data_IF_659257662753
#
_entry.id   IF_659257662753
#
_cell.length_a   1.000
_cell.length_b   1.000
_cell.length_c   1.000
_cell.angle_alpha   90.00
_cell.angle_beta   90.00
_cell.angle_gamma   90.00
#
_symmetry.space_group_name_H-M   'P 1'
#
loop_
_entity.id
_entity.type
_entity.pdbx_description
1 polymer ?
#
# COMPACT_ATOMS: atom_id res chain seq x y z
N UNK A 1 -6.24 -8.70 -13.64
CA UNK A 1 -5.33 -8.72 -12.57
C UNK A 1 -4.50 -8.22 -12.65
N UNK A 2 -3.99 -7.63 -11.10
CA UNK A 2 -2.81 -7.12 -11.28
C UNK A 2 -1.17 -7.72 -11.42
N UNK A 3 -0.76 -6.74 -12.31
CA UNK A 3 0.64 -7.50 -12.49
C UNK A 3 1.39 -7.48 -11.49
N UNK A 4 2.34 -8.59 -10.71
CA UNK A 4 3.19 -8.20 -9.39
C UNK A 4 4.50 -8.36 -10.35
N UNK A 5 5.47 -7.49 -9.83
CA UNK A 5 6.45 -7.45 -10.14
C UNK A 5 7.23 -8.44 -8.80
N UNK A 6 8.60 -9.51 -10.09
CA UNK A 6 9.52 -9.63 -8.67
C UNK A 6 10.10 -9.13 -7.72
N UNK A 7 10.60 -9.59 -6.32
CA UNK A 7 10.51 -8.48 -5.31
C UNK A 7 11.96 -7.82 -5.76
N UNK A 8 12.63 -8.85 -5.71
CA UNK A 8 14.15 -8.26 -6.29
C UNK A 8 14.21 -6.92 -7.24
N UNK A 9 13.28 -7.08 -8.44
CA UNK A 9 12.98 -5.78 -9.44
C UNK A 9 12.27 -4.59 -8.67
N UNK A 10 11.40 -4.89 -7.66
CA UNK A 10 10.62 -3.72 -6.87
C UNK A 10 11.53 -3.41 -6.25
N UNK A 11 12.51 -3.74 -5.34
CA UNK A 11 13.79 -2.97 -4.43
C UNK A 11 14.60 -2.22 -5.63
N UNK A 12 15.18 -2.96 -6.37
CA UNK A 12 15.83 -2.22 -7.50
C UNK A 12 14.98 -0.89 -8.21
N UNK A 13 13.93 -0.80 -8.55
CA UNK A 13 13.54 0.53 -8.91
C UNK A 13 13.09 1.40 -8.31
N UNK A 14 12.60 0.87 -6.48
CA UNK A 14 12.79 1.95 -5.56
C UNK A 14 14.22 2.02 -5.32
N UNK A 15 15.26 1.67 -5.27
CA UNK A 15 16.68 2.40 -4.97
C UNK A 15 16.92 2.89 -6.25
N UNK A 16 16.41 3.03 -7.40
CA UNK A 16 16.39 4.24 -8.38
C UNK A 16 15.61 5.43 -8.48
N UNK A 17 14.39 4.88 -7.59
CA UNK A 17 13.42 5.97 -7.71
C UNK A 17 14.02 7.05 -6.68
N UNK A 18 14.33 6.48 -5.39
CA UNK A 18 15.09 6.97 -4.30
C UNK A 18 16.24 8.19 -4.85
N UNK A 19 17.21 7.28 -5.56
CA UNK A 19 18.27 8.09 -5.78
C UNK A 19 17.72 9.44 -7.10
N UNK A 20 16.95 9.15 -7.72
CA UNK A 20 16.82 10.38 -8.73
C UNK A 20 15.97 11.15 -8.25
N UNK A 21 14.90 11.32 -7.24
CA UNK A 21 13.88 12.38 -6.62
C UNK A 21 14.67 12.85 -5.47
N UNK A 22 15.79 12.54 -4.79
CA UNK A 22 17.19 12.81 -3.82
C UNK A 22 17.45 14.21 -4.92
N UNK A 23 18.53 13.58 -6.51
CA UNK A 23 19.45 14.05 -6.73
C UNK A 23 18.22 15.28 -7.99
N UNK A 24 17.17 14.94 -7.96
CA UNK A 24 16.08 15.98 -7.93
C UNK A 24 15.66 17.42 -7.33
N UNK A 25 16.22 16.89 -5.94
CA UNK A 25 15.51 18.16 -4.62
C UNK A 25 14.14 17.72 -4.95
N UNK A 26 13.25 16.84 -4.69
CA UNK A 26 12.29 16.39 -5.23
C UNK A 26 11.40 15.80 -3.68
N UNK A 27 9.99 15.90 -3.38
CA UNK A 27 9.26 15.10 -2.42
C UNK A 27 9.51 13.52 -3.39
N UNK A 28 9.54 13.11 -2.47
CA UNK A 28 9.87 11.33 -3.13
C UNK A 28 8.71 10.48 -2.68
N UNK A 29 7.83 10.49 -3.25
CA UNK A 29 6.17 9.57 -3.69
C UNK A 29 6.84 7.95 -2.89
N UNK A 30 7.82 7.39 -3.28
CA UNK A 30 8.88 6.06 -2.98
C UNK A 30 9.84 6.33 -2.84
N UNK A 31 10.17 5.51 -1.56
CA UNK A 31 11.44 5.00 -1.16
C UNK A 31 11.66 3.71 -0.87
N UNK A 32 13.15 3.00 -0.58
CA UNK A 32 13.74 1.89 -0.51
C UNK A 32 13.00 1.63 0.93
N UNK A 33 13.06 2.02 1.70
CA UNK A 33 12.19 2.12 3.07
C UNK A 33 10.67 1.21 3.01
N UNK A 34 10.09 1.98 2.36
CA UNK A 34 8.62 1.50 2.01
C UNK A 34 8.15 0.35 1.59
N UNK A 35 8.99 0.20 -0.22
CA UNK A 35 9.01 -0.90 -0.62
C UNK A 35 9.80 -2.19 -0.35
N UNK A 36 10.60 -2.35 0.77
CA UNK A 36 11.04 -3.07 1.95
C UNK A 36 10.00 -3.14 2.65
N UNK A 37 9.31 -2.50 3.62
CA UNK A 37 8.14 -2.64 4.37
C UNK A 37 7.15 -3.30 3.37
N UNK A 38 6.50 -3.21 2.63
CA UNK A 38 6.00 -3.85 1.41
C UNK A 38 6.09 -5.28 1.00
N UNK A 39 7.23 -4.99 0.86
CA UNK A 39 7.42 -6.85 0.14
C UNK A 39 7.61 -7.94 1.26
N UNK A 40 7.93 -7.43 2.65
CA UNK A 40 7.83 -8.08 4.04
C UNK A 40 6.64 -8.55 4.18
N UNK A 41 5.39 -7.34 3.67
CA UNK A 41 3.60 -8.45 4.11
C UNK A 41 3.61 -8.12 6.20
N UNK A 42 2.33 -7.61 6.30
CA UNK A 42 2.39 -8.00 7.75
C UNK A 42 0.84 -8.47 7.79
N UNK A 43 0.86 -9.45 9.01
CA UNK A 43 -0.06 -10.39 9.39
C UNK A 43 -0.53 -9.74 10.79
N UNK A 44 -1.35 -8.76 10.93
CA UNK A 44 -1.60 -7.88 11.50
C UNK A 44 -2.79 -8.97 12.29
N UNK A 45 -2.45 -9.58 13.76
CA UNK A 45 -3.05 -10.15 14.62
C UNK A 45 -4.10 -9.09 15.32
N UNK A 46 -5.61 -8.66 15.47
CA UNK A 46 -6.82 -8.09 16.08
C UNK A 46 -7.14 -8.87 17.29
N UNK A 47 -6.48 -9.96 17.81
CA UNK A 47 -7.06 -10.50 18.56
C UNK A 47 -7.00 -9.72 20.23
N UNK A 48 -5.75 -9.06 20.27
CA UNK A 48 -5.78 -8.26 21.87
C UNK A 48 -7.24 -7.30 21.63
N UNK A 49 -6.89 -6.96 20.82
CA UNK A 49 -7.97 -5.74 20.63
C UNK A 49 -9.81 -6.05 20.71
N UNK A 50 -9.50 -7.03 20.13
CA UNK A 50 -11.21 -8.00 19.95
C UNK A 50 -11.47 -7.74 21.27
N UNK A 51 -10.35 -8.47 21.88
CA UNK A 51 -10.98 -9.28 23.21
C UNK A 51 -10.63 -7.71 24.44
N UNK A 52 -9.70 -7.04 24.51
CA UNK A 52 -9.21 -5.73 25.42
C UNK A 52 -10.09 -4.71 25.30
N UNK A 53 -10.68 -4.84 23.66
CA UNK A 53 -11.38 -3.59 23.57
C UNK A 53 -12.89 -3.32 23.23
N UNK A 54 -13.20 -4.66 22.93
CA UNK A 54 -14.20 -5.12 22.27
C UNK A 54 -14.90 -4.51 20.60
N UNK A 55 -13.49 -4.61 20.38
CA UNK A 55 -13.06 -4.33 18.72
C UNK A 55 -13.44 -5.18 17.57
N UNK A 56 -14.62 -4.42 17.10
CA UNK A 56 -15.14 -5.16 15.58
C UNK A 56 -14.37 -4.92 14.46
N UNK A 57 -13.76 -6.09 13.85
CA UNK A 57 -13.30 -5.62 12.71
C UNK A 57 -14.30 -5.99 11.37
N UNK A 58 -13.97 -4.94 10.28
CA UNK A 58 -14.86 -4.96 9.33
C UNK A 58 -13.62 -5.58 8.26
N UNK A 59 -14.29 -6.76 7.68
CA UNK A 59 -13.72 -7.25 6.53
C UNK A 59 -12.66 -6.40 5.48
N UNK A 60 -11.28 -7.00 5.09
CA UNK A 60 -10.58 -5.92 4.55
C UNK A 60 -11.25 -5.87 3.16
N UNK A 61 -11.83 -6.69 2.49
CA UNK A 61 -12.34 -6.78 1.39
C UNK A 61 -13.62 -6.22 1.13
N UNK A 62 -14.55 -5.71 2.30
CA UNK A 62 -15.35 -4.55 2.19
C UNK A 62 -14.85 -3.24 2.05
N UNK A 63 -13.59 -3.05 3.19
CA UNK A 63 -13.34 -1.91 2.84
C UNK A 63 -12.82 -1.05 1.82
N UNK A 64 -11.83 -2.10 1.18
CA UNK A 64 -11.63 -2.19 -0.02
C UNK A 64 -12.15 -1.83 -0.89
N UNK A 65 -13.43 -2.79 -1.31
CA UNK A 65 -14.40 -2.32 -1.99
C UNK A 65 -15.10 -0.80 -2.11
N UNK A 66 -15.62 -0.48 -1.05
CA UNK A 66 -16.22 0.88 0.05
C UNK A 66 -15.18 2.04 -0.71
N UNK A 67 -13.96 1.66 -0.65
CA UNK A 67 -12.98 2.80 -1.17
C UNK A 67 -12.76 2.61 -2.55
N UNK A 68 -12.74 1.59 -3.23
CA UNK A 68 -12.82 1.73 -4.56
C UNK A 68 -14.06 3.07 -5.31
N UNK A 69 -15.17 2.54 -4.67
CA UNK A 69 -16.70 2.33 -5.33
C UNK A 69 -16.13 4.39 -4.64
N UNK A 70 -16.23 4.69 -3.54
CA UNK A 70 -15.66 6.02 -3.14
C UNK A 70 -14.78 6.68 -4.40
N UNK A 71 -13.78 6.46 -4.63
CA UNK A 71 -12.89 6.73 -5.36
C UNK A 71 -13.13 7.24 -7.10
N UNK A 72 -14.13 6.08 -7.70
CA UNK A 72 -15.25 6.25 -8.25
C UNK A 72 -15.45 7.80 -8.18
N UNK A 73 -16.66 7.52 -7.05
CA UNK A 73 -17.28 8.80 -7.19
C UNK A 73 -17.16 10.03 -7.47
N UNK A 74 -15.96 10.33 -6.29
CA UNK A 74 -14.99 11.17 -6.64
C UNK A 74 -14.56 11.59 -7.93
N UNK A 75 -14.35 10.48 -8.99
CA UNK A 75 -13.46 10.88 -10.15
C UNK A 75 -12.38 10.73 -10.07
N UNK A 76 -11.96 9.95 -9.57
CA UNK A 76 -10.56 9.46 -8.71
C UNK A 76 -9.61 8.46 -9.76
N UNK A 77 -10.07 7.46 -9.90
CA UNK A 77 -10.46 6.45 -10.40
C UNK A 77 -10.92 6.29 -11.98
N UNK A 78 -10.84 6.26 -13.27
CA UNK A 78 -11.33 5.86 -14.19
C UNK A 78 -11.82 4.37 -14.42
N UNK A 79 -13.18 3.97 -14.21
CA UNK A 79 -13.08 2.23 -15.38
C UNK A 79 -12.27 2.47 -16.10
N UNK A 80 -11.31 1.20 -16.33
CA UNK A 80 -10.58 1.03 -17.80
C UNK A 80 -11.12 0.32 -18.58
#
# INVERSE_FOLDING_TARGET
RPRIVAPFAARALGAVAEAAFRAAHRPQPVCRAMVRTLLHGHAYDGSRATRELGLQYTAVRDTLGRTVEWARSEGLVRPA
#
